data_IF_873959296731
#
_entry.id   IF_873959296731
#
_cell.length_a   1.000
_cell.length_b   1.000
_cell.length_c   1.000
_cell.angle_alpha   90.00
_cell.angle_beta   90.00
_cell.angle_gamma   90.00
#
_symmetry.space_group_name_H-M   'P 1'
#
loop_
_entity.id
_entity.type
_entity.pdbx_description
1 polymer ?
#
# COMPACT_ATOMS: atom_id res chain seq x y z
N UNK A 1 -64.62 -35.57 6.55
CA UNK A 1 -63.89 -34.26 6.37
C UNK A 1 -62.67 -34.67 6.96
N UNK A 2 -61.65 -34.34 6.16
CA UNK A 2 -60.46 -34.22 6.73
C UNK A 2 -59.56 -33.12 6.54
N UNK A 3 -59.46 -32.24 6.77
CA UNK A 3 -58.24 -31.02 7.75
C UNK A 3 -56.77 -31.46 7.60
N UNK A 4 -56.44 -31.10 6.41
CA UNK A 4 -55.21 -31.18 6.33
C UNK A 4 -54.48 -29.94 6.58
N UNK A 5 -53.45 -29.66 7.49
CA UNK A 5 -53.04 -28.85 7.56
C UNK A 5 -51.27 -28.54 7.54
N UNK A 6 -51.44 -27.56 6.71
CA UNK A 6 -50.18 -27.36 6.08
C UNK A 6 -49.15 -26.00 7.04
N UNK A 7 -48.28 -27.25 7.05
CA UNK A 7 -47.27 -26.49 8.28
C UNK A 7 -46.29 -25.91 7.32
N UNK A 8 -46.24 -24.13 7.30
CA UNK A 8 -45.37 -23.55 6.64
C UNK A 8 -43.71 -23.50 7.47
N UNK A 9 -42.85 -24.13 6.75
CA UNK A 9 -41.10 -23.95 7.03
C UNK A 9 -40.98 -22.74 7.01
N UNK A 10 -40.90 -21.47 7.84
CA UNK A 10 -40.65 -20.66 7.18
C UNK A 10 -38.79 -20.80 7.79
N UNK A 11 -37.82 -21.37 6.67
CA UNK A 11 -36.28 -21.23 6.46
C UNK A 11 -36.09 -19.54 6.91
N UNK A 12 -35.68 -19.24 8.30
CA UNK A 12 -34.64 -17.87 8.33
C UNK A 12 -33.18 -18.06 7.66
N UNK A 13 -33.56 -17.92 6.87
CA UNK A 13 -31.62 -17.47 5.87
C UNK A 13 -31.27 -16.65 7.21
N UNK A 14 -29.82 -17.32 7.56
CA UNK A 14 -29.05 -16.87 8.42
C UNK A 14 -27.72 -16.13 7.47
N UNK A 15 -28.22 -14.55 7.19
CA UNK A 15 -27.24 -14.40 6.20
C UNK A 15 -25.66 -13.86 7.06
N UNK A 16 -24.61 -14.96 6.63
CA UNK A 16 -23.39 -14.67 7.33
C UNK A 16 -22.90 -13.75 6.85
N UNK A 17 -22.82 -12.86 7.94
CA UNK A 17 -22.13 -11.17 7.71
C UNK A 17 -20.46 -11.89 7.38
N UNK A 18 -20.23 -10.96 5.97
CA UNK A 18 -18.90 -11.13 6.11
C UNK A 18 -18.32 -10.71 6.68
N UNK A 19 -17.27 -10.92 7.57
CA UNK A 19 -16.38 -10.69 8.21
C UNK A 19 -14.92 -10.18 7.96
N UNK A 20 -14.90 -8.77 7.59
CA UNK A 20 -13.61 -8.26 7.55
C UNK A 20 -11.97 -8.49 8.26
N UNK A 21 -11.12 -9.06 7.16
CA UNK A 21 -10.14 -9.71 7.55
C UNK A 21 -9.15 -8.59 7.72
N UNK A 22 -8.53 -8.61 9.23
CA UNK A 22 -6.93 -7.88 9.29
C UNK A 22 -5.53 -8.53 9.03
N UNK A 23 -4.89 -7.94 7.89
CA UNK A 23 -4.00 -8.32 7.36
C UNK A 23 -2.83 -7.43 8.11
N UNK A 24 -1.33 -7.82 8.28
CA UNK A 24 -0.30 -7.23 8.25
C UNK A 24 0.56 -7.42 7.45
N UNK A 25 1.36 -6.22 6.42
CA UNK A 25 2.34 -6.15 5.60
C UNK A 25 3.47 -6.85 6.55
N UNK A 26 4.11 -7.85 5.29
CA UNK A 26 4.81 -9.00 5.89
C UNK A 26 6.29 -7.68 5.36
N UNK A 27 6.76 -7.55 6.21
CA UNK A 27 8.43 -6.48 5.46
C UNK A 27 9.42 -7.02 4.82
N UNK A 28 9.70 -8.72 5.20
CA UNK A 28 10.72 -9.18 4.73
C UNK A 28 9.94 -9.47 2.99
N UNK A 29 8.92 -9.31 2.67
CA UNK A 29 8.61 -9.88 1.45
C UNK A 29 7.60 -8.87 1.18
N UNK A 30 7.93 -7.79 1.35
CA UNK A 30 7.53 -6.65 0.56
C UNK A 30 8.12 -5.55 0.56
N UNK A 31 8.38 -4.67 -0.71
CA UNK A 31 9.03 -3.22 -1.00
C UNK A 31 8.66 -1.62 -1.51
N UNK A 32 8.64 -0.79 -1.24
CA UNK A 32 7.92 0.06 -1.69
C UNK A 32 9.44 0.43 -2.88
N UNK A 33 9.14 0.67 -3.81
CA UNK A 33 10.46 0.62 -5.20
C UNK A 33 9.84 2.58 -5.66
N UNK A 34 11.43 2.76 -5.99
CA UNK A 34 10.84 4.03 -6.73
C UNK A 34 11.20 4.23 -8.06
N UNK A 35 11.26 5.36 -8.84
CA UNK A 35 12.29 5.72 -9.90
C UNK A 35 11.90 7.20 -10.49
N UNK A 36 12.71 7.81 -11.22
CA UNK A 36 13.24 9.05 -11.47
C UNK A 36 14.28 9.18 -12.09
N UNK A 37 13.86 9.68 -13.38
CA UNK A 37 14.66 10.42 -14.14
C UNK A 37 16.40 11.71 -13.32
N UNK A 38 17.37 11.12 -13.98
CA UNK A 38 18.48 11.82 -13.43
C UNK A 38 19.02 12.83 -15.03
N UNK A 39 19.14 13.67 -14.80
CA UNK A 39 19.49 15.11 -16.03
C UNK A 39 18.66 14.40 -17.25
N UNK A 40 17.59 13.85 -17.32
CA UNK A 40 16.35 13.57 -18.60
C UNK A 40 17.31 12.51 -19.54
N UNK A 41 18.30 11.91 -19.11
CA UNK A 41 18.92 10.98 -20.02
C UNK A 41 18.52 9.42 -19.34
N UNK A 42 18.85 9.28 -17.82
CA UNK A 42 19.38 8.23 -17.17
C UNK A 42 17.97 7.83 -16.00
N UNK A 43 17.88 6.38 -15.82
CA UNK A 43 16.70 6.16 -14.80
C UNK A 43 16.93 5.62 -13.54
N UNK A 44 17.42 6.23 -12.05
CA UNK A 44 17.61 6.18 -10.96
C UNK A 44 16.71 4.86 -10.44
N UNK A 45 17.12 3.73 -9.86
CA UNK A 45 15.86 3.10 -9.60
C UNK A 45 16.38 3.12 -7.53
N UNK A 46 15.48 2.82 -7.12
CA UNK A 46 15.84 2.66 -5.80
C UNK A 46 14.38 1.61 -4.97
N UNK A 47 14.67 1.59 -3.61
CA UNK A 47 13.89 1.02 -3.01
C UNK A 47 13.80 1.26 -0.97
N UNK A 48 12.78 1.04 -0.20
CA UNK A 48 12.83 1.71 0.61
C UNK A 48 12.44 -0.34 1.51
N UNK A 49 13.34 -0.61 2.33
CA UNK A 49 13.70 -2.03 2.40
C UNK A 49 12.54 -2.34 3.70
N UNK A 50 12.22 -1.44 4.85
CA UNK A 50 11.07 -1.14 5.81
C UNK A 50 10.30 -0.85 5.44
N UNK A 51 9.09 -1.58 5.39
CA UNK A 51 7.50 -1.74 4.84
C UNK A 51 6.75 -1.99 6.08
N UNK A 52 5.76 -1.87 6.71
CA UNK A 52 4.97 -1.86 7.97
C UNK A 52 3.80 -1.26 7.75
N UNK A 53 2.22 -2.49 8.21
CA UNK A 53 1.31 -1.91 8.24
C UNK A 53 0.18 -2.48 8.49
N UNK A 54 -1.14 -2.32 8.47
CA UNK A 54 -1.86 -2.73 8.29
C UNK A 54 -3.29 -2.78 6.85
N UNK A 55 -4.11 -4.18 6.79
CA UNK A 55 -5.12 -4.01 5.37
C UNK A 55 -5.80 -4.85 5.88
N UNK A 56 -7.07 -3.94 6.37
CA UNK A 56 -8.66 -4.19 6.68
C UNK A 56 -9.12 -4.86 5.30
N UNK A 57 -9.51 -6.05 5.18
CA UNK A 57 -9.99 -6.16 3.56
C UNK A 57 -11.13 -7.12 3.74
N UNK A 58 -12.63 -6.85 3.01
CA UNK A 58 -13.35 -7.65 3.18
C UNK A 58 -13.38 -8.02 1.51
N UNK A 59 -13.71 -9.12 1.60
CA UNK A 59 -13.88 -10.16 0.10
C UNK A 59 -14.92 -9.70 -0.35
N UNK A 60 -16.27 -9.57 0.89
CA UNK A 60 -17.64 -9.41 -0.36
C UNK A 60 -18.05 -7.71 -0.97
N UNK A 61 -17.12 -7.24 -0.01
CA UNK A 61 -16.71 -5.33 0.07
C UNK A 61 -15.70 -4.82 -0.17
N UNK A 62 -14.84 -5.18 -1.08
CA UNK A 62 -13.49 -4.39 -1.20
C UNK A 62 -13.62 -2.92 -1.43
N UNK A 63 -14.80 -2.26 -1.26
CA UNK A 63 -14.88 -0.65 -1.54
C UNK A 63 -14.70 -0.41 0.55
N UNK A 64 -15.01 -0.89 1.16
CA UNK A 64 -14.63 -1.16 2.56
C UNK A 64 -13.28 -1.15 2.85
N UNK A 65 -12.08 -1.68 2.20
CA UNK A 65 -10.60 -1.92 2.22
C UNK A 65 -10.33 -0.35 3.08
N UNK A 66 -9.29 -0.58 4.16
CA UNK A 66 -8.59 0.31 4.79
C UNK A 66 -7.17 0.36 4.94
N UNK A 67 -6.26 0.61 4.26
CA UNK A 67 -4.68 0.55 4.82
C UNK A 67 -3.99 1.62 5.63
N UNK A 68 -3.05 1.17 6.68
CA UNK A 68 -2.81 2.19 7.13
C UNK A 68 -1.01 1.10 6.74
N UNK A 69 -0.01 2.48 6.05
CA UNK A 69 0.99 1.98 6.10
C UNK A 69 1.88 2.73 6.11
N UNK A 70 3.21 2.31 6.78
CA UNK A 70 4.39 2.84 7.18
C UNK A 70 5.92 2.32 6.38
N UNK A 71 6.66 3.07 5.96
CA UNK A 71 7.82 3.20 5.29
C UNK A 71 9.33 3.87 6.44
N UNK A 72 10.23 3.00 6.73
CA UNK A 72 10.93 4.23 7.59
C UNK A 72 11.96 4.70 6.32
N UNK A 73 11.90 5.96 6.46
CA UNK A 73 12.50 6.65 5.34
C UNK A 73 13.97 6.38 5.28
N UNK A 74 14.40 6.35 6.03
CA UNK A 74 16.34 6.16 6.71
C UNK A 74 16.47 4.70 6.14
N UNK A 75 15.22 4.13 5.08
CA UNK A 75 15.57 1.93 4.94
C UNK A 75 15.90 2.64 3.35
N UNK A 76 15.95 3.90 2.86
CA UNK A 76 16.22 4.49 1.24
C UNK A 76 17.89 2.95 0.86
N UNK A 77 17.77 2.47 -0.50
CA UNK A 77 18.64 1.73 -0.54
C UNK A 77 18.20 1.92 -2.53
N UNK A 78 20.00 2.42 -3.39
CA UNK A 78 19.96 2.69 -3.98
C UNK A 78 21.15 2.11 -4.96
N UNK A 79 21.67 1.37 -4.11
CA UNK A 79 22.96 0.38 -4.04
C UNK A 79 24.31 1.33 -4.66
N UNK A 80 24.14 3.11 -4.06
CA UNK A 80 25.29 3.42 -4.12
C UNK A 80 25.62 4.43 -3.09
N UNK A 81 25.58 4.00 -1.92
CA UNK A 81 26.14 4.75 -0.50
C UNK A 81 26.00 5.98 -0.75
N UNK A 82 26.80 6.73 -1.39
CA UNK A 82 26.95 8.11 -1.34
C UNK A 82 25.72 9.01 -1.71
N UNK A 83 24.90 8.17 -2.52
CA UNK A 83 23.61 8.99 -3.33
C UNK A 83 23.01 8.85 -1.81
N UNK A 84 23.01 7.51 -1.03
CA UNK A 84 21.54 6.97 -0.04
C UNK A 84 22.10 7.80 1.33
N UNK A 85 22.82 8.33 1.23
CA UNK A 85 23.42 9.30 2.30
C UNK A 85 22.93 10.70 1.45
N UNK A 86 23.13 10.92 0.83
CA UNK A 86 22.37 12.58 0.11
C UNK A 86 20.68 12.29 0.65
N UNK A 87 20.22 11.53 -0.13
CA UNK A 87 18.64 10.93 0.05
C UNK A 87 18.20 10.93 1.12
N UNK A 88 19.27 10.53 2.02
CA UNK A 88 18.93 10.60 4.15
C UNK A 88 18.79 11.93 4.48
N UNK A 89 19.67 12.95 4.03
CA UNK A 89 20.13 14.25 4.05
C UNK A 89 18.89 15.23 4.17
N UNK A 90 18.94 16.17 4.42
CA UNK A 90 18.32 17.46 4.71
C UNK A 90 18.04 18.19 2.78
N UNK A 91 19.04 18.01 1.86
CA UNK A 91 18.53 18.13 0.68
C UNK A 91 17.49 17.35 0.16
N UNK A 92 17.18 15.98 0.64
CA UNK A 92 15.97 15.35 0.11
C UNK A 92 14.92 14.36 1.61
N UNK A 93 15.50 13.90 2.04
CA UNK A 93 13.89 13.17 2.86
C UNK A 93 14.33 13.83 4.36
N UNK A 94 15.41 13.95 4.53
CA UNK A 94 15.65 14.78 6.50
C UNK A 94 15.21 13.80 7.27
N UNK A 95 15.62 12.50 7.15
CA UNK A 95 15.35 11.51 8.06
C UNK A 95 15.63 11.58 8.92
N UNK A 96 16.29 12.27 9.81
CA UNK A 96 16.36 12.86 11.04
C UNK A 96 15.12 13.73 11.65
N UNK A 97 14.61 14.53 10.61
CA UNK A 97 13.31 15.34 11.14
C UNK A 97 12.29 14.89 10.49
N UNK A 98 12.17 14.08 9.66
CA UNK A 98 11.31 12.99 9.23
C UNK A 98 11.48 11.37 9.04
N UNK A 99 11.66 11.15 10.29
CA UNK A 99 11.99 9.48 9.93
C UNK A 99 10.83 8.24 8.91
N UNK A 100 9.72 8.76 8.95
CA UNK A 100 8.68 7.90 8.17
C UNK A 100 8.02 8.72 7.22
N UNK A 101 7.59 8.19 5.86
CA UNK A 101 6.87 8.09 5.10
C UNK A 101 5.72 7.51 5.50
N UNK A 102 4.13 7.57 5.66
CA UNK A 102 2.77 6.96 5.99
C UNK A 102 2.02 7.38 4.83
N UNK A 103 0.92 6.34 4.49
CA UNK A 103 -0.03 6.30 3.74
C UNK A 103 -1.02 5.79 4.57
N UNK A 104 -2.09 6.62 4.46
CA UNK A 104 -3.63 6.12 4.92
C UNK A 104 -4.63 6.40 4.00
N UNK A 105 -5.58 5.36 3.67
CA UNK A 105 -6.68 4.96 2.71
C UNK A 105 -8.09 6.29 2.91
N UNK A 106 -8.41 6.93 2.41
CA UNK A 106 -9.23 7.74 2.34
C UNK A 106 -10.74 7.08 1.78
N UNK A 107 -10.38 6.43 0.65
CA UNK A 107 -11.81 5.97 -0.07
C UNK A 107 -11.35 4.89 -1.01
N UNK A 108 -11.55 3.65 -1.24
CA UNK A 108 -11.30 2.63 -2.36
C UNK A 108 -12.43 2.40 -3.02
N UNK A 109 -12.40 2.18 -4.57
CA UNK A 109 -13.34 1.81 -5.82
C UNK A 109 -12.76 0.61 -6.32
N UNK A 110 -13.71 -0.18 -6.18
CA UNK A 110 -13.65 -0.98 -6.19
C UNK A 110 -13.70 -1.40 -8.06
N UNK A 111 -12.80 -1.69 -8.84
CA UNK A 111 -13.18 -1.87 -10.59
C UNK A 111 -13.18 -3.14 -10.60
N UNK A 112 -13.59 -4.14 -10.05
CA UNK A 112 -13.61 -5.79 -10.42
C UNK A 112 -12.45 -6.51 -11.03
N UNK A 113 -12.28 -7.84 -11.09
CA UNK A 113 -11.40 -8.26 -11.04
C UNK A 113 -10.36 -7.92 -10.86
N UNK A 114 -10.53 -8.02 -9.09
CA UNK A 114 -9.08 -7.96 -8.45
C UNK A 114 -8.54 -6.72 -8.66
N UNK A 115 -8.58 -5.27 -9.52
CA UNK A 115 -9.12 -4.21 -9.40
C UNK A 115 -8.89 -3.11 -8.50
N UNK A 116 -8.54 -2.00 -8.11
CA UNK A 116 -8.81 -1.38 -6.88
C UNK A 116 -8.40 0.17 -7.78
N UNK A 117 -9.13 1.46 -7.35
CA UNK A 117 -8.48 2.61 -6.94
C UNK A 117 -8.51 3.22 -5.75
N UNK A 118 -7.28 3.16 -5.01
CA UNK A 118 -6.94 3.22 -3.19
C UNK A 118 -6.80 5.08 -3.41
N UNK A 119 -8.13 5.63 -2.81
CA UNK A 119 -7.27 7.10 -2.69
C UNK A 119 -6.94 7.25 -1.31
N UNK A 120 -5.91 7.76 -1.12
CA UNK A 120 -5.58 8.17 0.84
C UNK A 120 -4.12 8.90 0.65
N UNK A 121 -4.08 9.44 2.14
CA UNK A 121 -2.76 10.55 2.35
C UNK A 121 -1.86 10.16 2.35
N UNK A 122 -1.13 10.83 1.67
CA UNK A 122 0.42 10.13 1.45
C UNK A 122 1.43 11.10 2.34
N UNK A 123 2.13 11.44 3.15
CA UNK A 123 3.15 12.08 3.86
C UNK A 123 3.98 12.01 3.59
N UNK A 124 4.96 12.73 2.93
CA UNK A 124 6.62 12.28 3.09
C UNK A 124 7.15 13.68 3.18
N UNK A 125 8.17 13.73 3.75
CA UNK A 125 9.29 15.00 4.15
C UNK A 125 8.24 15.88 4.94
N UNK A 126 7.33 15.15 6.00
CA UNK A 126 6.12 16.24 6.73
C UNK A 126 5.26 16.87 5.88
N UNK A 127 4.87 16.37 4.80
CA UNK A 127 3.99 17.18 3.65
C UNK A 127 2.76 15.97 3.31
N UNK A 128 1.33 16.54 3.82
CA UNK A 128 0.64 15.54 3.19
C UNK A 128 -0.15 15.83 2.21
N UNK A 129 -0.45 14.70 1.11
CA UNK A 129 -0.79 15.11 -0.12
C UNK A 129 -1.89 13.69 -0.42
N UNK A 130 -2.68 14.50 -0.64
CA UNK A 130 -3.97 13.06 -1.29
C UNK A 130 -3.55 12.79 -2.69
N UNK A 131 -3.14 10.99 -2.95
CA UNK A 131 -2.77 10.17 -3.85
C UNK A 131 -3.94 9.24 -4.15
N UNK A 132 -3.91 8.77 -5.80
CA UNK A 132 -4.53 7.75 -5.64
C UNK A 132 -3.43 6.49 -5.91
N UNK A 133 -3.61 5.59 -5.62
CA UNK A 133 -2.66 4.40 -5.94
C UNK A 133 -3.54 3.38 -6.81
N UNK A 134 -3.28 2.72 -8.11
CA UNK A 134 -4.08 2.28 -8.95
C UNK A 134 -3.23 0.47 -8.62
N UNK A 135 -4.19 -0.32 -7.77
CA UNK A 135 -3.77 -1.91 -7.40
C UNK A 135 -4.75 -3.07 -7.84
N UNK A 136 -3.58 -3.71 -8.38
CA UNK A 136 -3.97 -4.86 -8.89
C UNK A 136 -3.72 -6.40 -7.55
N UNK A 137 -4.52 -6.42 -7.47
CA UNK A 137 -4.95 -7.38 -6.07
C UNK A 137 -6.23 -6.79 -4.99
N UNK A 138 -5.93 -7.24 -3.72
CA UNK A 138 -4.92 -8.59 -3.50
C UNK A 138 -5.51 -9.59 -4.15
N UNK A 139 -4.40 -10.76 -4.05
CA UNK A 139 -4.86 -12.02 -4.44
C UNK A 139 -5.97 -13.16 -3.71
N UNK A 140 -6.40 -14.05 -4.27
CA UNK A 140 -7.07 -14.75 -3.42
C UNK A 140 -5.58 -15.47 -2.53
N UNK A 141 -6.10 -15.58 -0.92
CA UNK A 141 -5.47 -15.91 0.27
C UNK A 141 -4.85 -17.46 -0.07
N UNK A 142 -3.52 -17.65 0.37
CA UNK A 142 -3.01 -19.27 0.28
C UNK A 142 -2.71 -19.47 1.83
N UNK A 143 -2.91 -20.39 1.88
CA UNK A 143 -2.31 -21.28 3.22
C UNK A 143 -0.85 -21.69 3.08
N UNK A 144 0.00 -20.47 3.43
CA UNK A 144 1.21 -21.24 4.08
C UNK A 144 1.98 -20.62 5.57
N UNK A 145 3.05 -21.49 5.48
CA UNK A 145 3.76 -21.13 7.06
C UNK A 145 3.13 -21.21 8.16
N UNK A 146 1.69 -21.30 8.27
CA UNK A 146 0.91 -21.70 9.62
C UNK A 146 0.60 -20.33 9.45
N UNK A 147 -0.09 -19.68 8.38
CA UNK A 147 -0.83 -19.09 8.75
C UNK A 147 -1.60 -18.64 7.39
N UNK A 148 -2.50 -17.68 6.49
CA UNK A 148 -3.02 -17.37 5.18
C UNK A 148 -2.07 -15.83 5.26
N UNK A 149 -1.51 -16.24 3.69
CA UNK A 149 -1.02 -14.83 3.07
C UNK A 149 -2.19 -14.57 1.57
N UNK A 150 -1.55 -12.93 1.24
CA UNK A 150 -2.00 -12.51 0.19
C UNK A 150 -0.93 -11.65 -0.55
N UNK A 151 -1.00 -11.48 -1.65
CA UNK A 151 -0.31 -10.57 -2.37
C UNK A 151 -1.37 -9.10 -3.16
N UNK A 152 -0.68 -8.31 -3.45
CA UNK A 152 -1.14 -6.93 -3.70
C UNK A 152 -0.02 -6.28 -4.68
N UNK A 153 0.00 -5.64 -5.99
CA UNK A 153 0.68 -4.67 -6.31
C UNK A 153 -0.02 -3.36 -6.64
N UNK A 154 0.55 -2.06 -6.12
CA UNK A 154 0.18 -0.97 -6.52
C UNK A 154 0.92 0.10 -6.85
N UNK A 155 0.65 1.08 -8.25
CA UNK A 155 1.50 2.07 -8.71
C UNK A 155 1.01 3.41 -8.27
N UNK A 156 1.62 4.11 -8.28
CA UNK A 156 1.38 5.64 -8.55
C UNK A 156 2.27 6.42 -9.05
N UNK A 157 2.16 7.78 -9.09
CA UNK A 157 3.07 8.94 -9.80
C UNK A 157 3.28 10.06 -9.01
N UNK A 158 4.17 10.34 -8.35
CA UNK A 158 3.82 11.47 -7.69
C UNK A 158 4.84 13.09 -8.28
N UNK A 159 4.40 14.39 -7.71
CA UNK A 159 5.68 15.52 -8.00
C UNK A 159 6.43 15.11 -6.72
N UNK A 160 7.75 15.37 -6.73
CA UNK A 160 8.58 15.02 -5.42
C UNK A 160 8.93 16.40 -4.41
N UNK A 161 8.15 17.64 -5.63
CA UNK A 161 8.13 19.13 -5.21
C UNK A 161 7.01 19.33 -4.51
N UNK A 162 5.98 18.65 -4.61
CA UNK A 162 4.69 19.08 -3.81
C UNK A 162 5.00 18.54 -2.41
N UNK A 163 5.85 17.70 -1.94
CA UNK A 163 5.56 17.30 -0.34
C UNK A 163 7.33 18.36 0.11
N UNK A 164 7.86 19.39 -0.89
CA UNK A 164 9.01 19.92 -0.38
C UNK A 164 10.59 19.66 -0.60
N UNK A 165 10.39 18.09 -1.36
CA UNK A 165 11.61 17.21 -1.42
C UNK A 165 12.52 18.42 -2.67
N UNK A 166 13.22 18.82 -2.50
CA UNK A 166 13.83 20.17 -3.67
C UNK A 166 15.47 19.86 -3.76
N UNK A 167 15.67 19.10 -3.64
CA UNK A 167 17.00 18.49 -3.70
C UNK A 167 17.74 18.29 -5.15
N UNK A 168 18.75 18.66 -5.37
CA UNK A 168 18.86 18.82 -7.09
C UNK A 168 18.41 19.06 -8.01
N UNK A 169 17.76 20.46 -7.87
CA UNK A 169 16.51 20.51 -9.24
C UNK A 169 16.79 20.54 -10.66
N UNK A 170 18.13 21.06 -11.07
CA UNK A 170 18.27 21.04 -12.17
C UNK A 170 19.07 19.23 -13.17
N UNK A 171 19.20 18.33 -11.86
CA UNK A 171 20.21 16.83 -11.96
C UNK A 171 18.74 15.89 -12.13
N UNK A 172 17.99 16.12 -11.03
CA UNK A 172 16.66 14.96 -10.61
C UNK A 172 15.32 15.56 -10.98
N UNK A 173 14.96 15.00 -11.84
CA UNK A 173 13.73 14.92 -12.25
C UNK A 173 12.27 15.30 -11.47
N UNK A 174 11.58 15.69 -11.17
CA UNK A 174 9.97 16.07 -10.33
C UNK A 174 9.14 14.92 -10.16
N UNK A 175 9.14 13.87 -11.45
CA UNK A 175 8.55 12.62 -11.26
C UNK A 175 9.02 11.45 -10.74
N UNK A 176 8.15 11.09 -9.91
CA UNK A 176 8.64 9.77 -9.01
C UNK A 176 7.34 8.94 -9.39
N UNK A 177 8.03 7.93 -10.33
CA UNK A 177 6.95 6.17 -10.39
C UNK A 177 7.78 5.88 -9.40
N UNK A 178 6.29 5.43 -7.99
CA UNK A 178 6.29 4.36 -7.22
C UNK A 178 5.66 2.99 -7.60
N UNK A 179 6.24 1.94 -7.56
CA UNK A 179 6.05 0.53 -7.25
C UNK A 179 5.83 0.15 -5.84
N UNK A 180 4.53 -0.23 -5.62
CA UNK A 180 4.56 -1.26 -3.87
C UNK A 180 4.26 -2.33 -4.29
N UNK A 181 5.47 -3.61 -3.97
CA UNK A 181 4.78 -5.02 -3.82
C UNK A 181 4.74 -5.44 -2.65
N UNK A 182 3.76 -5.89 -2.24
CA UNK A 182 3.08 -6.06 -0.74
C UNK A 182 2.25 -7.50 -0.71
N UNK A 183 2.78 -8.63 0.23
CA UNK A 183 2.84 -9.61 1.05
C UNK A 183 2.18 -9.45 2.28
N UNK A 184 1.03 -10.11 2.24
CA UNK A 184 0.40 -9.40 3.41
C UNK A 184 -0.04 -11.22 4.35
N UNK A 185 0.21 -11.01 5.73
CA UNK A 185 -0.14 -11.85 6.40
C UNK A 185 -1.24 -11.77 7.87
N UNK A 186 -2.07 -13.21 7.26
CA UNK A 186 -3.51 -13.25 8.37
C UNK A 186 -3.32 -14.77 9.06
N UNK A 187 -3.93 -14.35 10.54
CA UNK A 187 -3.85 -16.02 11.40
C UNK A 187 -2.94 -16.59 11.95
N UNK A 188 -1.04 -16.04 11.44
CA UNK A 188 0.15 -16.69 12.16
C UNK A 188 0.29 -15.75 13.89
N UNK A 189 1.30 -17.40 14.29
CA UNK A 189 1.28 -16.08 15.87
C UNK A 189 2.21 -15.93 16.13
#
# INVERSE_FOLDING_TARGET
>A
MKRIFWLALLGTAVAAAAQSTTWKIDPNHSAAQFSVKHLGISTVRGVFQKTTGTVVYDVADPGKTQIDATIDAASVDTRVERRDNDLRSPNFLDVVKYPTITFKSTHVQSEGAGKMKVTGDLTIHGTTKQVVLDVDGPSAPVSAMGGQRMGAEATTTINRKDFGVNGAPSMVGDQIQIVLDVEMTAGGK
#
